data_IF_916552219357
#
_entry.id   IF_916552219357
#
_cell.length_a   1.000
_cell.length_b   1.000
_cell.length_c   1.000
_cell.angle_alpha   90.00
_cell.angle_beta   90.00
_cell.angle_gamma   90.00
#
_symmetry.space_group_name_H-M   'P 1'
#
loop_
_entity.id
_entity.type
_entity.pdbx_description
1 polymer ?
#
# COMPACT_ATOMS: atom_id res chain seq x y z
N UNK A 1 51.11 -54.48 17.63
CA UNK A 1 50.90 -53.23 16.50
C UNK A 1 49.23 -53.37 16.22
N UNK A 2 48.40 -52.59 17.40
CA UNK A 2 47.32 -52.38 17.22
C UNK A 2 46.75 -50.57 16.98
N UNK A 3 46.47 -50.58 15.74
CA UNK A 3 45.73 -49.56 15.09
C UNK A 3 44.80 -49.25 15.57
N UNK A 4 44.81 -47.75 16.70
CA UNK A 4 43.47 -47.52 17.09
C UNK A 4 42.85 -46.45 16.33
N UNK A 5 41.85 -46.86 15.38
CA UNK A 5 41.02 -45.90 14.49
C UNK A 5 39.79 -45.31 15.55
N UNK A 6 40.63 -44.24 15.75
CA UNK A 6 39.61 -42.96 16.11
C UNK A 6 38.73 -42.40 15.41
N UNK A 7 37.28 -42.91 15.43
CA UNK A 7 36.55 -42.13 14.66
C UNK A 7 35.94 -41.02 15.46
N UNK A 8 36.64 -40.25 15.15
CA UNK A 8 35.84 -38.88 14.92
C UNK A 8 34.21 -38.67 14.77
N UNK A 9 33.65 -38.80 15.71
CA UNK A 9 32.18 -38.69 15.06
C UNK A 9 31.89 -37.07 15.54
N UNK A 10 31.78 -36.06 14.23
CA UNK A 10 32.08 -35.19 14.06
C UNK A 10 30.29 -35.02 14.10
N UNK A 11 29.27 -35.00 14.91
CA UNK A 11 27.94 -34.70 15.28
C UNK A 11 27.86 -33.53 15.02
N UNK A 12 27.30 -32.99 13.66
CA UNK A 12 27.21 -31.69 13.31
C UNK A 12 25.79 -31.60 13.71
N UNK A 13 25.38 -31.27 14.72
CA UNK A 13 24.20 -30.38 15.24
C UNK A 13 24.18 -29.44 14.41
N UNK A 14 22.84 -29.77 13.47
CA UNK A 14 21.97 -29.11 12.69
C UNK A 14 21.08 -28.39 13.47
N UNK A 15 21.31 -27.81 14.24
CA UNK A 15 20.75 -26.46 14.95
C UNK A 15 19.22 -26.38 13.79
N UNK A 16 18.38 -26.33 13.50
CA UNK A 16 17.28 -26.03 12.74
C UNK A 16 16.99 -24.07 13.37
N UNK A 17 18.30 -23.36 12.91
CA UNK A 17 18.12 -22.23 13.93
C UNK A 17 16.80 -21.80 12.91
N UNK A 18 15.40 -22.02 13.34
CA UNK A 18 14.25 -21.64 12.74
C UNK A 18 14.14 -20.04 13.08
N UNK A 19 15.14 -19.06 11.73
CA UNK A 19 14.95 -18.14 11.80
C UNK A 19 13.68 -17.48 11.82
N UNK A 20 13.02 -17.16 12.67
CA UNK A 20 11.52 -16.33 11.93
C UNK A 20 11.90 -14.75 11.67
N UNK A 21 11.52 -14.45 10.51
CA UNK A 21 12.19 -13.89 9.52
C UNK A 21 11.88 -12.66 10.57
N UNK A 22 12.96 -11.87 10.90
CA UNK A 22 12.96 -10.61 11.15
C UNK A 22 11.98 -9.91 10.91
N UNK A 23 11.01 -9.44 11.84
CA UNK A 23 10.30 -8.74 10.80
C UNK A 23 10.39 -7.57 10.02
N UNK A 24 10.59 -7.23 8.81
CA UNK A 24 10.68 -6.25 8.00
C UNK A 24 9.31 -5.44 7.60
N UNK A 25 9.62 -4.19 7.66
CA UNK A 25 8.35 -3.43 7.06
C UNK A 25 8.21 -3.06 5.50
N UNK A 26 6.91 -4.08 5.33
CA UNK A 26 6.52 -3.43 3.81
C UNK A 26 6.21 -2.55 3.56
N UNK A 27 6.38 -1.38 2.64
CA UNK A 27 6.04 -0.86 1.68
C UNK A 27 5.04 -0.93 0.40
N UNK A 28 4.09 -0.60 0.13
CA UNK A 28 3.72 -0.82 -0.99
C UNK A 28 3.11 0.79 -1.67
N UNK A 29 3.69 1.36 -2.62
CA UNK A 29 3.18 2.16 -3.94
C UNK A 29 2.54 1.94 -5.23
N UNK A 30 1.31 2.50 -4.94
CA UNK A 30 0.25 2.46 -6.05
C UNK A 30 0.15 3.76 -7.06
N UNK A 31 0.40 3.71 -7.58
CA UNK A 31 0.09 5.01 -8.62
C UNK A 31 -0.51 4.84 -10.12
N UNK A 32 -1.52 5.55 -10.40
CA UNK A 32 -2.28 5.83 -11.62
C UNK A 32 -2.30 7.00 -12.64
N UNK A 33 -2.52 6.64 -13.73
CA UNK A 33 -2.47 7.84 -15.14
C UNK A 33 -3.09 9.14 -14.63
N UNK A 34 -4.31 8.91 -13.83
CA UNK A 34 -5.32 10.27 -13.49
C UNK A 34 -3.97 11.05 -12.01
N UNK A 35 -3.15 10.57 -11.77
CA UNK A 35 -1.93 11.73 -10.64
C UNK A 35 -2.60 11.09 -9.55
N UNK A 36 -3.41 10.05 -8.95
CA UNK A 36 -3.51 9.13 -7.98
C UNK A 36 -2.74 8.47 -7.35
N UNK A 37 -2.14 8.89 -5.94
CA UNK A 37 -0.95 7.94 -5.63
C UNK A 37 -1.39 7.61 -3.97
N UNK A 38 -0.84 5.93 -3.84
CA UNK A 38 -1.18 5.88 -2.35
C UNK A 38 -0.05 5.19 -2.24
N UNK A 39 0.62 5.13 -0.75
CA UNK A 39 1.49 4.25 0.27
C UNK A 39 0.97 4.07 1.24
N UNK A 40 1.28 2.17 1.34
CA UNK A 40 0.74 1.61 2.28
C UNK A 40 1.97 1.44 3.03
N UNK A 41 2.13 1.44 4.23
CA UNK A 41 3.05 0.77 5.24
C UNK A 41 2.27 -0.22 6.23
N UNK A 42 2.97 -1.57 6.67
CA UNK A 42 2.27 -2.26 7.59
C UNK A 42 3.32 -2.43 8.43
N UNK A 43 2.89 -2.82 9.85
CA UNK A 43 3.95 -3.39 10.53
C UNK A 43 3.58 -4.09 11.83
N UNK A 44 4.23 -5.45 11.94
CA UNK A 44 4.06 -6.27 12.45
C UNK A 44 3.54 -5.91 14.22
N UNK A 45 3.18 -6.06 14.66
CA UNK A 45 3.51 -5.31 16.63
C UNK A 45 4.54 -6.30 17.06
N UNK A 46 5.09 -7.34 16.76
CA UNK A 46 6.47 -7.56 17.57
C UNK A 46 7.97 -6.98 17.10
N UNK A 47 7.33 -6.30 16.10
CA UNK A 47 8.53 -5.49 16.34
C UNK A 47 8.59 -4.13 17.03
N UNK A 48 8.06 -3.76 17.86
CA UNK A 48 8.39 -3.13 19.10
C UNK A 48 8.77 -3.61 20.37
N UNK A 49 9.10 -4.84 20.22
CA UNK A 49 9.93 -5.48 21.29
C UNK A 49 11.25 -5.51 20.80
N UNK A 50 12.43 -5.43 22.27
CA UNK A 50 13.79 -5.83 21.56
C UNK A 50 13.76 -6.70 21.33
N UNK A 51 12.77 -7.98 21.56
CA UNK A 51 13.45 -9.35 20.84
C UNK A 51 12.17 -9.76 20.16
N UNK A 52 11.61 -9.17 18.72
CA UNK A 52 10.83 -9.98 18.11
C UNK A 52 10.61 -10.99 17.64
N UNK A 53 11.31 -12.04 17.94
CA UNK A 53 11.74 -13.30 17.50
C UNK A 53 10.70 -14.21 19.26
N UNK A 54 11.03 -13.62 19.86
CA UNK A 54 10.63 -14.28 21.08
C UNK A 54 9.13 -13.99 21.54
N UNK A 55 8.40 -12.81 20.52
CA UNK A 55 7.45 -12.66 21.22
C UNK A 55 6.18 -13.03 20.62
N UNK A 56 5.06 -13.63 20.52
CA UNK A 56 4.16 -14.07 19.46
C UNK A 56 3.18 -13.14 18.78
N UNK A 57 3.02 -13.25 17.72
CA UNK A 57 1.66 -12.65 17.00
C UNK A 57 0.88 -12.35 17.90
N UNK A 58 0.45 -10.89 17.47
CA UNK A 58 -0.78 -10.57 18.09
C UNK A 58 -1.93 -10.97 17.23
N UNK A 59 -2.41 -12.08 17.42
CA UNK A 59 -3.78 -12.72 17.44
C UNK A 59 -4.94 -12.30 17.30
N UNK A 60 -5.87 -11.91 16.73
CA UNK A 60 -7.46 -11.77 16.84
C UNK A 60 -8.04 -11.23 17.94
N UNK A 61 -8.28 -12.74 18.65
CA UNK A 61 -8.56 -13.24 19.91
C UNK A 61 -7.90 -12.33 21.44
N UNK A 62 -6.42 -12.27 21.39
CA UNK A 62 -5.71 -11.43 22.06
C UNK A 62 -5.90 -9.69 21.97
N UNK A 63 -5.97 -9.53 20.45
CA UNK A 63 -6.67 -8.11 20.14
C UNK A 63 -7.91 -7.15 21.03
N UNK A 64 -8.66 -8.03 20.54
CA UNK A 64 -10.07 -7.89 21.13
C UNK A 64 -10.15 -7.52 22.33
N UNK A 65 -9.18 -8.27 23.60
CA UNK A 65 -9.11 -8.11 25.30
C UNK A 65 -8.51 -7.05 25.06
N UNK A 66 -7.26 -6.36 23.89
CA UNK A 66 -6.84 -4.87 24.60
C UNK A 66 -8.03 -3.69 24.83
N UNK A 67 -7.62 -2.82 25.75
CA UNK A 67 -8.13 -1.58 26.34
C UNK A 67 -8.32 -0.64 25.03
N UNK A 68 -8.83 0.56 24.87
CA UNK A 68 -8.85 1.29 24.29
C UNK A 68 -7.65 2.18 24.09
N UNK A 69 -6.50 1.99 25.41
CA UNK A 69 -6.01 2.54 25.78
C UNK A 69 -4.79 1.99 25.11
N UNK A 70 -4.60 0.54 25.59
CA UNK A 70 -3.43 -0.13 24.48
C UNK A 70 -3.40 -0.23 23.39
N UNK A 71 -4.78 -0.03 22.82
CA UNK A 71 -5.04 0.42 21.13
C UNK A 71 -4.40 1.58 20.98
N UNK A 72 -4.29 2.53 21.31
CA UNK A 72 -4.03 3.32 21.32
C UNK A 72 -2.38 4.09 21.56
N UNK A 73 -2.30 3.43 22.34
CA UNK A 73 -0.59 3.42 22.27
C UNK A 73 0.29 2.37 21.36
N UNK A 74 0.06 0.90 20.80
CA UNK A 74 -0.18 0.15 19.61
C UNK A 74 -0.15 0.86 18.26
N UNK A 75 -0.84 2.39 18.02
CA UNK A 75 -0.88 3.17 16.89
C UNK A 75 -0.01 4.33 16.89
N UNK A 76 0.40 4.40 18.30
CA UNK A 76 1.56 5.76 18.25
C UNK A 76 2.89 5.24 18.57
N UNK A 77 3.37 3.78 18.97
CA UNK A 77 4.83 3.21 18.51
C UNK A 77 4.55 3.01 16.57
N UNK A 78 3.70 2.48 16.24
CA UNK A 78 3.79 2.23 15.07
C UNK A 78 4.03 3.82 14.15
N UNK A 79 3.23 4.93 14.81
CA UNK A 79 3.70 5.94 14.34
C UNK A 79 4.91 6.50 14.35
N UNK A 80 5.26 6.02 15.67
CA UNK A 80 7.39 6.94 15.62
C UNK A 80 8.04 5.71 14.76
N UNK A 81 7.25 4.70 14.86
CA UNK A 81 8.29 3.72 14.17
C UNK A 81 8.69 4.38 12.35
N UNK A 82 7.55 4.22 11.93
CA UNK A 82 7.52 4.77 10.54
C UNK A 82 8.24 6.37 10.20
N UNK A 83 8.20 7.26 11.04
CA UNK A 83 8.79 8.38 11.34
C UNK A 83 10.26 8.03 11.43
N UNK A 84 10.44 7.03 11.79
CA UNK A 84 12.27 6.63 12.07
C UNK A 84 12.90 5.64 11.10
N UNK A 85 12.19 4.93 10.46
CA UNK A 85 11.91 4.27 8.72
C UNK A 85 12.27 4.76 7.60
N UNK A 86 11.16 5.59 7.39
CA UNK A 86 11.18 5.85 5.99
C UNK A 86 10.83 7.64 6.15
N UNK A 87 11.70 7.58 4.52
CA UNK A 87 10.75 9.20 3.63
C UNK A 87 10.38 8.83 2.57
N UNK A 88 9.73 9.45 1.70
CA UNK A 88 9.44 9.44 0.40
C UNK A 88 10.15 10.83 -0.01
N UNK A 89 9.92 10.59 -1.61
CA UNK A 89 10.51 12.07 -2.47
C UNK A 89 9.65 11.47 -3.96
N UNK A 90 8.46 12.61 -4.47
CA UNK A 90 7.87 12.97 -5.66
C UNK A 90 8.83 13.71 -6.46
N UNK A 91 9.34 13.59 -7.50
CA UNK A 91 10.30 14.31 -7.93
C UNK A 91 11.23 15.18 -7.42
N UNK A 92 11.12 16.59 -7.95
CA UNK A 92 11.92 17.79 -7.11
C UNK A 92 11.55 18.13 -6.02
N UNK A 93 10.53 17.29 -5.19
CA UNK A 93 10.41 18.21 -3.71
C UNK A 93 11.41 17.22 -2.42
N UNK A 94 11.13 18.03 -1.75
CA UNK A 94 12.42 17.44 -0.59
C UNK A 94 11.70 16.30 -0.11
N UNK A 95 12.64 15.59 0.66
CA UNK A 95 12.36 14.11 1.15
C UNK A 95 11.31 14.33 2.65
N UNK A 96 10.31 13.88 2.71
CA UNK A 96 9.47 14.25 3.68
C UNK A 96 9.07 12.97 3.77
N UNK A 97 8.19 13.01 5.13
CA UNK A 97 6.91 11.98 6.14
C UNK A 97 6.16 12.08 5.09
N UNK A 98 5.28 11.39 4.64
CA UNK A 98 4.11 11.79 4.26
C UNK A 98 2.93 11.60 5.55
N UNK A 99 1.68 12.31 5.92
CA UNK A 99 0.69 12.38 6.91
C UNK A 99 0.17 10.63 6.68
N UNK A 100 0.42 9.95 7.48
CA UNK A 100 -0.30 8.23 7.20
C UNK A 100 -1.10 8.51 8.63
N UNK A 101 -2.52 8.14 7.95
CA UNK A 101 -3.54 7.37 9.02
C UNK A 101 -3.43 6.18 8.87
N UNK A 102 -3.18 6.29 10.44
CA UNK A 102 -2.92 4.66 11.04
C UNK A 102 -4.06 3.53 11.34
N UNK A 103 -4.04 2.66 10.66
CA UNK A 103 -5.49 1.89 11.78
C UNK A 103 -5.15 0.01 12.21
N UNK A 104 -6.08 -0.85 12.74
CA UNK A 104 -5.19 -2.00 12.42
C UNK A 104 -6.09 -2.38 10.96
N UNK A 105 -5.82 -3.91 10.91
CA UNK A 105 -5.80 -4.93 9.97
C UNK A 105 -5.55 -5.96 10.17
N UNK A 106 -6.78 -6.65 9.70
CA UNK A 106 -6.40 -8.46 9.85
C UNK A 106 -5.97 -9.32 8.93
N UNK A 107 -5.00 -9.91 8.81
CA UNK A 107 -4.08 -11.17 8.36
C UNK A 107 -4.48 -12.30 8.17
N UNK A 108 -4.92 -12.65 7.50
CA UNK A 108 -5.44 -13.71 7.18
C UNK A 108 -4.75 -15.34 7.53
N UNK A 109 -5.36 -16.19 8.51
CA UNK A 109 -4.43 -17.28 9.10
C UNK A 109 -3.84 -18.20 7.86
N UNK A 110 -2.31 -18.45 8.65
CA UNK A 110 -1.46 -18.63 7.58
C UNK A 110 -1.05 -19.85 8.14
N UNK A 111 0.06 -20.76 7.51
CA UNK A 111 1.16 -22.02 8.19
C UNK A 111 1.24 -21.23 9.32
N UNK A 112 1.59 -20.13 9.72
CA UNK A 112 2.28 -19.47 10.88
C UNK A 112 1.19 -19.34 11.97
N UNK A 113 0.25 -19.09 11.95
CA UNK A 113 -1.28 -19.09 12.71
C UNK A 113 -2.25 -19.68 12.05
N UNK A 114 -3.09 -20.13 13.13
CA UNK A 114 -4.10 -20.75 12.99
C UNK A 114 -5.39 -19.29 12.84
N UNK A 115 -5.71 -18.40 13.55
CA UNK A 115 -6.13 -17.50 13.94
C UNK A 115 -5.56 -16.43 12.66
N UNK A 116 -6.32 -15.26 12.79
CA UNK A 116 -6.16 -13.67 12.17
C UNK A 116 -4.99 -13.46 13.37
N UNK A 117 -4.23 -12.60 12.38
CA UNK A 117 -2.88 -11.54 12.82
C UNK A 117 -3.39 -10.49 12.62
N UNK A 118 -3.59 -10.18 13.47
CA UNK A 118 -3.85 -7.92 13.77
C UNK A 118 -1.95 -7.33 13.49
N UNK A 119 -1.96 -6.59 12.21
CA UNK A 119 -1.06 -5.73 11.61
C UNK A 119 -1.55 -4.09 11.84
N UNK A 120 -0.34 -3.35 12.05
CA UNK A 120 -0.76 -1.81 12.16
C UNK A 120 -0.69 -1.42 10.64
N UNK A 121 -1.67 -0.91 9.88
CA UNK A 121 -1.45 -0.46 8.62
C UNK A 121 -1.56 0.98 8.80
N UNK A 122 -0.20 1.92 8.22
CA UNK A 122 -0.54 3.31 7.82
C UNK A 122 -0.57 3.18 6.40
N UNK A 123 -1.71 4.19 5.91
CA UNK A 123 -1.81 4.92 4.60
C UNK A 123 -1.94 6.01 4.58
N UNK A 124 -1.34 6.71 3.25
CA UNK A 124 -1.85 7.42 3.38
C UNK A 124 -1.86 7.63 1.01
N UNK A 125 -2.74 9.14 1.35
CA UNK A 125 -3.43 9.33 -0.55
C UNK A 125 -3.01 10.45 -0.29
N UNK A 126 -2.49 10.67 -1.98
CA UNK A 126 -3.00 12.06 -2.41
C UNK A 126 -2.35 11.92 -3.88
N UNK A 127 -3.69 13.10 -4.51
CA UNK A 127 -2.83 13.85 -5.71
C UNK A 127 -2.11 14.07 -6.31
N UNK A 128 -0.66 13.32 -7.24
CA UNK A 128 0.26 13.96 -7.51
C UNK A 128 -0.47 15.33 -8.84
N UNK A 129 0.94 15.75 -8.70
CA UNK A 129 0.72 17.09 -9.82
C UNK A 129 0.87 16.18 -11.49
N UNK A 130 0.72 17.45 -12.68
CA UNK A 130 1.03 16.80 -13.59
C UNK A 130 2.47 16.91 -13.78
N UNK A 131 3.43 15.97 -14.62
CA UNK A 131 4.69 15.86 -14.45
C UNK A 131 5.56 15.85 -13.63
N UNK A 132 4.72 14.80 -12.84
CA UNK A 132 5.68 14.14 -11.61
C UNK A 132 6.77 13.11 -12.26
N UNK A 133 8.25 13.27 -11.92
CA UNK A 133 8.72 12.70 -12.93
C UNK A 133 9.06 11.35 -12.26
N UNK A 134 9.41 11.23 -10.95
CA UNK A 134 9.69 9.82 -10.34
C UNK A 134 9.12 10.02 -8.79
N UNK A 135 8.97 8.83 -8.45
CA UNK A 135 8.80 8.10 -7.01
C UNK A 135 10.27 8.00 -6.30
N UNK A 136 10.22 8.26 -5.40
CA UNK A 136 11.37 7.25 -4.46
C UNK A 136 11.57 7.57 -3.35
N UNK A 137 11.69 6.10 -2.47
CA UNK A 137 11.58 5.87 -1.15
C UNK A 137 13.02 6.04 -0.46
N UNK A 138 13.23 6.12 0.43
CA UNK A 138 14.27 6.18 1.48
C UNK A 138 14.27 5.67 3.29
N UNK A 139 15.54 4.05 3.35
CA UNK A 139 15.23 4.03 4.56
C UNK A 139 16.10 4.96 5.25
N UNK A 140 15.64 5.75 6.48
CA UNK A 140 16.59 6.22 7.05
C UNK A 140 17.57 5.87 7.59
N UNK A 141 19.10 6.41 8.55
CA UNK A 141 19.78 6.09 9.25
C UNK A 141 19.31 5.20 10.52
N UNK A 142 18.15 5.49 11.09
CA UNK A 142 17.66 5.49 12.44
C UNK A 142 16.92 4.24 12.31
N UNK A 143 16.27 4.08 10.99
CA UNK A 143 15.16 2.95 10.67
C UNK A 143 15.69 1.21 11.36
N UNK A 144 15.07 0.64 12.89
CA UNK A 144 15.68 -0.49 13.09
C UNK A 144 15.29 -1.61 12.30
N UNK A 145 14.73 -1.52 11.24
CA UNK A 145 14.34 -2.53 10.30
C UNK A 145 14.67 -2.15 8.93
N UNK A 146 14.59 -3.16 8.24
CA UNK A 146 14.84 -3.39 6.66
C UNK A 146 13.65 -2.92 5.93
N UNK A 147 13.11 -1.86 4.90
CA UNK A 147 12.06 -1.89 4.14
C UNK A 147 11.94 -2.77 3.43
N UNK A 148 10.72 -3.09 3.04
CA UNK A 148 10.20 -4.57 1.87
C UNK A 148 9.86 -3.84 0.65
N UNK A 149 10.14 -2.88 -0.16
CA UNK A 149 9.39 -1.86 -1.11
C UNK A 149 8.48 -2.54 -2.84
N UNK A 150 7.25 -2.66 -2.91
CA UNK A 150 6.81 -2.98 -4.03
C UNK A 150 6.00 -1.84 -4.85
N UNK A 151 5.78 -1.71 -6.18
CA UNK A 151 5.18 -0.87 -6.53
C UNK A 151 3.86 -1.22 -7.30
N UNK A 152 2.60 -0.55 -7.58
CA UNK A 152 1.89 -0.83 -8.57
C UNK A 152 2.00 0.05 -9.11
N UNK A 153 1.38 -0.15 -10.81
CA UNK A 153 1.32 1.14 -11.58
C UNK A 153 0.04 0.51 -12.04
N UNK A 154 -1.14 1.16 -12.00
CA UNK A 154 -2.63 1.24 -13.17
C UNK A 154 -3.20 -0.30 -12.47
N UNK A 155 -3.09 -0.74 -11.52
CA UNK A 155 -3.74 -2.27 -10.82
C UNK A 155 -2.26 -3.32 -11.04
N UNK A 156 -1.06 -3.02 -11.94
CA UNK A 156 0.00 -3.74 -12.37
C UNK A 156 0.79 -3.75 -11.39
N UNK A 157 0.98 -4.85 -10.77
CA UNK A 157 2.20 -4.77 -10.15
C UNK A 157 3.55 -5.17 -10.54
N UNK A 158 4.33 -4.25 -10.14
CA UNK A 158 5.89 -3.72 -10.84
C UNK A 158 6.73 -5.26 -10.30
N UNK A 159 7.44 -6.07 -11.01
CA UNK A 159 7.94 -7.17 -10.89
C UNK A 159 9.46 -7.11 -9.76
N UNK A 160 9.56 -6.15 -9.40
CA UNK A 160 10.77 -5.96 -8.50
C UNK A 160 10.17 -5.61 -7.33
N UNK A 161 10.71 -6.34 -6.55
CA UNK A 161 10.50 -5.93 -4.85
C UNK A 161 12.13 -5.64 -4.83
N UNK A 162 12.43 -4.97 -3.30
CA UNK A 162 13.63 -4.31 -3.56
C UNK A 162 13.58 -4.22 -1.86
N UNK A 163 14.62 -4.64 -1.07
CA UNK A 163 15.13 -4.14 0.02
C UNK A 163 15.90 -3.09 0.45
N UNK A 164 15.47 -2.33 1.03
CA UNK A 164 16.22 -1.31 1.40
C UNK A 164 17.37 -1.52 2.70
N UNK A 165 18.17 -1.36 2.79
CA UNK A 165 18.78 -1.19 4.54
C UNK A 165 19.10 0.20 4.94
N UNK A 166 19.06 0.59 5.98
CA UNK A 166 19.11 1.74 7.07
C UNK A 166 20.57 2.64 6.46
N UNK A 167 19.74 3.87 5.55
CA UNK A 167 20.52 5.02 5.52
C UNK A 167 20.41 4.72 3.53
N UNK A 168 19.72 3.55 3.03
CA UNK A 168 19.81 3.14 1.31
C UNK A 168 18.39 4.42 1.10
N UNK A 169 18.58 4.54 -0.42
CA UNK A 169 17.67 4.70 -1.27
C UNK A 169 17.52 4.33 -2.23
N UNK A 170 15.79 3.85 -2.69
CA UNK A 170 15.58 2.99 -4.31
C UNK A 170 16.16 3.73 -5.16
N UNK A 171 15.81 2.97 -6.01
CA UNK A 171 15.47 3.40 -7.47
C UNK A 171 14.25 4.34 -7.88
N UNK A 172 14.58 5.34 -8.46
CA UNK A 172 13.56 6.23 -9.24
C UNK A 172 12.76 5.45 -9.87
N UNK A 173 11.12 5.32 -9.34
CA UNK A 173 10.06 5.04 -10.08
C UNK A 173 9.98 5.97 -11.19
N UNK A 174 10.15 5.76 -12.64
CA UNK A 174 9.18 6.51 -13.36
C UNK A 174 8.03 7.18 -13.48
N UNK A 175 7.71 7.61 -12.85
CA UNK A 175 5.75 8.40 -12.96
C UNK A 175 5.91 9.63 -14.30
N UNK A 176 6.26 9.90 -15.31
CA UNK A 176 6.12 10.30 -16.67
C UNK A 176 4.68 10.17 -17.16
N UNK A 177 4.11 8.79 -17.09
CA UNK A 177 2.70 8.52 -17.06
C UNK A 177 1.65 9.23 -16.91
N UNK A 178 2.07 9.55 -15.66
CA UNK A 178 1.08 10.42 -14.91
C UNK A 178 0.68 11.98 -15.96
N UNK A 179 -0.39 11.73 -16.87
CA UNK A 179 -1.27 12.72 -17.42
C UNK A 179 -1.97 13.43 -16.76
N UNK A 180 -1.66 14.86 -16.94
CA UNK A 180 -2.64 16.21 -16.31
C UNK A 180 -4.21 15.69 -16.92
N UNK A 181 -4.71 15.27 -17.17
CA UNK A 181 -5.84 14.66 -17.87
C UNK A 181 -6.88 14.12 -16.61
N UNK A 182 -6.60 15.19 -15.18
CA UNK A 182 -7.60 15.44 -14.28
C UNK A 182 -8.99 14.96 -14.72
N UNK A 183 -9.94 13.24 -14.66
CA UNK A 183 -11.08 13.54 -15.94
C UNK A 183 -11.84 14.63 -15.72
N UNK A 184 -12.06 15.43 -16.87
CA UNK A 184 -13.06 15.93 -17.53
C UNK A 184 -14.13 14.79 -17.74
N UNK A 185 -14.89 14.20 -15.98
CA UNK A 185 -16.00 13.86 -16.53
C UNK A 185 -16.87 14.74 -17.71
N UNK A 186 -16.68 14.14 -18.43
CA UNK A 186 -17.65 14.83 -19.18
C UNK A 186 -19.11 14.84 -18.36
N UNK A 187 -18.78 16.46 -18.71
CA UNK A 187 -20.72 16.98 -17.44
C UNK A 187 -21.10 16.41 -19.25
N UNK A 188 -22.17 15.96 -19.03
CA UNK A 188 -23.16 15.52 -20.06
C UNK A 188 -23.62 16.93 -20.71
N UNK A 189 -22.72 17.15 -22.11
CA UNK A 189 -23.70 18.25 -22.70
C UNK A 189 -25.05 18.27 -22.96
N UNK A 190 -25.57 19.59 -21.74
CA UNK A 190 -27.04 19.59 -22.00
C UNK A 190 -27.01 20.86 -23.25
N UNK A 191 -26.88 20.36 -24.41
CA UNK A 191 -26.76 21.54 -25.35
C UNK A 191 -27.18 20.55 -26.74
N UNK A 192 -28.92 19.88 -27.02
CA UNK A 192 -29.48 19.50 -27.75
C UNK A 192 -30.56 20.20 -27.85
N UNK A 193 -30.76 21.44 -27.96
CA UNK A 193 -32.31 22.74 -28.18
C UNK A 193 -32.17 21.96 -29.33
N UNK A 194 -33.49 21.02 -29.07
CA UNK A 194 -34.08 20.01 -29.74
C UNK A 194 -35.46 21.65 -29.79
N UNK A 195 -35.51 22.19 -30.82
CA UNK A 195 -36.50 22.93 -31.42
C UNK A 195 -37.44 21.91 -31.94
N UNK A 196 -39.17 22.05 -31.43
CA UNK A 196 -39.90 21.42 -31.93
C UNK A 196 -40.25 22.12 -33.17
N UNK A 197 -40.04 21.88 -34.14
CA UNK A 197 -40.55 22.22 -35.79
C UNK A 197 -41.85 22.22 -35.44
N UNK A 198 -42.61 23.14 -35.64
CA UNK A 198 -43.78 23.74 -36.29
C UNK A 198 -44.14 23.49 -37.07
N UNK A 199 -45.03 21.71 -37.19
CA UNK A 199 -44.74 21.70 -38.55
C UNK A 199 -46.47 22.28 -38.80
N UNK A 200 -47.08 23.47 -39.68
CA UNK A 200 -48.19 23.61 -39.92
C UNK A 200 -49.45 22.92 -40.11
N UNK A 201 -50.22 22.89 -39.29
CA UNK A 201 -51.55 22.25 -39.15
C UNK A 201 -52.80 23.20 -39.74
N UNK A 202 -52.34 23.25 -41.66
CA UNK A 202 -53.22 24.38 -42.21
C UNK A 202 -53.19 23.35 -44.11
N UNK A 203 -54.18 22.29 -43.59
CA UNK A 203 -54.85 22.06 -45.16
C UNK A 203 -55.40 20.84 -44.93
N UNK A 204 -56.86 21.07 -44.65
CA UNK A 204 -57.61 19.48 -44.69
C UNK A 204 -58.99 20.20 -44.26
N UNK A 205 -59.95 21.03 -44.36
CA UNK A 205 -60.76 21.17 -44.04
C UNK A 205 -61.22 21.75 -45.50
N UNK A 206 -61.88 20.71 -46.52
CA UNK A 206 -62.64 20.79 -47.48
C UNK A 206 -62.74 19.38 -48.31
N UNK A 207 -63.63 18.95 -47.80
CA UNK A 207 -64.05 17.73 -48.47
C UNK A 207 -64.44 16.71 -47.61
N UNK A 208 -65.72 16.85 -47.08
CA UNK A 208 -66.51 15.79 -46.26
C UNK A 208 -68.05 16.58 -46.45
N UNK A 209 -68.84 16.81 -47.65
CA UNK A 209 -70.19 16.79 -48.08
C UNK A 209 -69.99 16.01 -49.21
N UNK A 210 -70.93 15.02 -49.37
CA UNK A 210 -71.93 14.76 -50.18
C UNK A 210 -71.84 13.48 -49.91
N UNK A 211 -73.46 12.79 -49.65
CA UNK A 211 -73.57 11.82 -49.82
C UNK A 211 -74.32 10.83 -49.03
N UNK A 212 -75.73 11.21 -48.48
CA UNK A 212 -76.66 9.77 -47.98
C UNK A 212 -76.70 9.53 -46.52
#
# INVERSE_FOLDING_TARGET
MRSLLLIVTFVLSFSRVNSHPIPDIPVLGSFYTDGKASILVEIDTRSFAEDPESVPFLLQSSFDELSSEEKKDLLQKGKLMISEALEIKFGHRDWHLPDFVLSFTEKNATELSEENIVMIRASHQEFLPPNTAFYQIRAKNEAAYDLIFSNIINDEPQRRVNVLFPGEESFQLDLSFIDGNRGQEEEPSMNSSTQPKQESIEKRRSDARSTF
#
